data_IF_475675714611
#
_entry.id   IF_475675714611
#
_cell.length_a   1.000
_cell.length_b   1.000
_cell.length_c   1.000
_cell.angle_alpha   90.00
_cell.angle_beta   90.00
_cell.angle_gamma   90.00
#
_symmetry.space_group_name_H-M   'P 1'
#
loop_
_entity.id
_entity.type
_entity.pdbx_description
1 polymer ?
#
# COMPACT_ATOMS: atom_id res chain seq x y z
N UNK A 1 12.03 -16.10 8.14
CA UNK A 1 11.62 -16.27 6.91
C UNK A 1 11.84 -17.92 6.47
N UNK A 2 11.01 -18.69 6.56
CA UNK A 2 11.40 -19.94 6.11
C UNK A 2 11.33 -20.12 4.41
N UNK A 3 12.73 -20.72 4.11
CA UNK A 3 13.31 -20.94 2.84
C UNK A 3 12.29 -20.73 1.95
N UNK A 4 12.21 -20.09 0.51
CA UNK A 4 11.11 -20.27 -0.02
C UNK A 4 12.09 -21.82 -1.08
N UNK A 5 11.27 -22.89 -0.97
CA UNK A 5 11.67 -23.85 -1.73
C UNK A 5 11.26 -23.80 -3.02
N UNK A 6 10.78 -23.54 -4.03
CA UNK A 6 9.78 -23.62 -4.86
C UNK A 6 10.89 -23.75 -5.91
N UNK A 7 10.86 -24.06 -6.55
CA UNK A 7 11.50 -24.18 -8.11
C UNK A 7 11.43 -23.05 -8.77
N UNK A 8 12.28 -22.53 -9.42
CA UNK A 8 11.92 -21.29 -10.36
C UNK A 8 10.85 -21.16 -10.97
N UNK A 9 10.52 -22.07 -11.93
CA UNK A 9 9.32 -22.08 -13.28
C UNK A 9 7.82 -22.09 -12.08
N UNK A 10 8.04 -22.89 -11.13
CA UNK A 10 6.68 -22.96 -10.15
C UNK A 10 6.79 -21.21 -9.51
N UNK A 11 7.09 -20.61 -9.20
CA UNK A 11 7.56 -19.41 -8.73
C UNK A 11 6.47 -18.47 -9.55
N UNK A 12 7.40 -18.84 -11.39
CA UNK A 12 6.59 -18.07 -12.13
C UNK A 12 5.53 -18.31 -12.69
N UNK A 13 4.80 -19.30 -12.22
CA UNK A 13 3.50 -20.09 -12.35
C UNK A 13 2.36 -19.36 -11.88
N UNK A 14 2.76 -19.34 -10.65
CA UNK A 14 2.43 -18.67 -9.35
C UNK A 14 2.56 -17.20 -9.40
N UNK A 15 3.24 -16.50 -10.06
CA UNK A 15 3.33 -15.06 -10.65
C UNK A 15 2.31 -14.52 -11.46
N UNK A 16 2.54 -15.44 -12.95
CA UNK A 16 1.65 -15.41 -13.76
C UNK A 16 -0.01 -15.41 -13.64
N UNK A 17 -0.55 -16.37 -12.68
CA UNK A 17 -1.70 -16.81 -11.84
C UNK A 17 -2.39 -15.30 -10.90
N UNK A 18 -0.88 -14.83 -10.14
CA UNK A 18 -1.29 -13.56 -9.46
C UNK A 18 -2.01 -12.60 -10.47
N UNK A 19 -1.17 -12.48 -11.82
CA UNK A 19 -1.55 -11.42 -12.43
C UNK A 19 -2.70 -12.01 -13.55
N UNK A 20 -3.02 -12.83 -14.01
CA UNK A 20 -4.50 -13.79 -14.19
C UNK A 20 -5.46 -13.06 -13.36
N UNK A 21 -5.42 -13.56 -12.14
CA UNK A 21 -6.72 -13.12 -10.92
C UNK A 21 -6.37 -11.34 -10.75
N UNK A 22 -5.67 -11.09 -10.51
CA UNK A 22 -5.60 -9.42 -10.41
C UNK A 22 -6.58 -8.52 -11.65
N UNK A 23 -6.22 -8.97 -13.05
CA UNK A 23 -6.57 -8.82 -14.42
C UNK A 23 -8.18 -9.33 -14.07
N UNK A 24 -8.25 -10.12 -13.74
CA UNK A 24 -9.89 -10.75 -14.28
C UNK A 24 -10.50 -10.34 -13.04
N UNK A 25 -10.26 -10.49 -11.77
CA UNK A 25 -11.22 -10.53 -10.58
C UNK A 25 -11.46 -9.03 -9.70
N UNK A 26 -9.79 -8.34 -9.95
CA UNK A 26 -9.56 -7.12 -9.06
C UNK A 26 -9.17 -5.54 -10.00
N UNK A 27 -8.90 -5.98 -10.78
CA UNK A 27 -9.10 -4.43 -11.89
C UNK A 27 -10.02 -3.75 -11.98
N UNK A 28 -11.35 -4.61 -12.37
CA UNK A 28 -12.15 -4.45 -12.39
C UNK A 28 -13.54 -3.86 -11.58
N UNK A 29 -12.58 -3.67 -10.58
CA UNK A 29 -13.38 -3.13 -9.45
C UNK A 29 -12.78 -1.63 -9.14
N UNK A 30 -11.80 -1.23 -9.99
CA UNK A 30 -11.50 0.04 -9.68
C UNK A 30 -11.96 1.25 -11.09
N UNK A 31 -11.88 2.72 -10.64
CA UNK A 31 -12.40 3.17 -11.61
C UNK A 31 -11.29 3.45 -12.88
N UNK A 32 -10.20 3.71 -12.40
CA UNK A 32 -9.12 3.27 -13.27
C UNK A 32 -7.71 2.62 -12.29
N UNK A 33 -7.21 2.17 -13.11
CA UNK A 33 -5.47 1.38 -12.78
C UNK A 33 -4.72 1.60 -13.79
N UNK A 34 -3.62 2.19 -13.53
CA UNK A 34 -2.30 2.34 -14.34
C UNK A 34 -1.23 1.08 -14.99
N UNK A 35 -0.38 1.41 -15.70
CA UNK A 35 -0.02 0.15 -16.13
C UNK A 35 1.16 -0.60 -14.96
N UNK A 36 1.30 -1.62 -14.52
CA UNK A 36 1.97 -2.17 -14.00
C UNK A 36 2.05 -2.51 -12.84
N UNK A 37 0.52 -2.37 -12.41
CA UNK A 37 -0.25 -3.30 -10.75
C UNK A 37 0.82 -4.19 -10.61
N UNK A 38 1.30 -4.33 -9.71
CA UNK A 38 1.87 -5.67 -8.64
C UNK A 38 1.37 -5.76 -7.40
N UNK A 39 0.76 -6.98 -7.51
CA UNK A 39 -0.07 -7.40 -6.43
C UNK A 39 0.41 -9.38 -5.61
N UNK A 40 1.05 -9.37 -4.65
CA UNK A 40 1.07 -10.90 -4.83
C UNK A 40 -0.51 -11.53 -3.59
N UNK A 41 -0.62 -12.51 -3.68
CA UNK A 41 -2.34 -12.88 -3.74
C UNK A 41 -3.25 -12.18 -3.59
N UNK A 42 -3.73 -11.54 -4.49
CA UNK A 42 -4.87 -10.49 -4.90
C UNK A 42 -6.30 -10.54 -4.05
N UNK A 43 -6.32 -12.18 -3.89
CA UNK A 43 -7.60 -12.00 -3.14
C UNK A 43 -7.23 -11.67 -1.46
N UNK A 44 -6.57 -10.94 -1.09
CA UNK A 44 -6.37 -10.31 0.22
C UNK A 44 -6.60 -9.13 0.20
N UNK A 45 -7.22 -8.49 -1.18
CA UNK A 45 -7.41 -7.17 -1.18
C UNK A 45 -9.20 -6.70 -1.22
N UNK A 46 -9.77 -6.11 -0.39
CA UNK A 46 -11.12 -5.22 -0.49
C UNK A 46 -10.96 -4.38 -1.10
N UNK A 47 -11.82 -4.02 -2.26
CA UNK A 47 -12.53 -2.63 -3.12
C UNK A 47 -13.15 -2.69 -3.44
N UNK A 48 -13.85 -1.47 -2.62
CA UNK A 48 -15.58 -0.94 -2.22
C UNK A 48 -15.81 0.44 -2.65
N UNK A 49 -16.76 0.48 -4.01
CA UNK A 49 -17.08 1.80 -4.15
C UNK A 49 -16.50 1.86 -5.65
N UNK A 50 -17.19 3.17 -6.05
CA UNK A 50 -16.60 3.43 -7.89
C UNK A 50 -15.53 3.97 -7.95
N UNK A 51 -15.26 5.08 -7.07
CA UNK A 51 -14.55 6.27 -7.50
C UNK A 51 -13.19 6.14 -6.70
N UNK A 52 -12.12 4.44 -7.01
CA UNK A 52 -11.03 4.64 -6.49
C UNK A 52 -10.18 4.86 -7.63
N UNK A 53 -9.14 5.52 -8.33
CA UNK A 53 -8.17 5.17 -9.05
C UNK A 53 -6.85 5.18 -8.37
N UNK A 54 -6.06 4.48 -8.98
CA UNK A 54 -4.45 3.78 -8.87
C UNK A 54 -3.56 4.00 -10.15
N UNK A 55 -2.63 4.76 -9.45
CA UNK A 55 -1.58 5.82 -11.02
C UNK A 55 -0.90 4.18 -11.78
N UNK A 56 0.79 4.54 -11.95
CA UNK A 56 1.17 3.45 -12.89
C UNK A 56 2.36 2.64 -11.75
N UNK A 57 2.87 1.85 -11.56
CA UNK A 57 4.10 0.94 -11.44
C UNK A 57 3.67 0.70 -9.89
N UNK A 58 2.36 0.72 -9.44
CA UNK A 58 1.69 0.65 -8.38
C UNK A 58 2.04 -0.96 -7.18
N UNK A 59 2.97 -1.20 -6.61
CA UNK A 59 2.66 -2.15 -5.92
C UNK A 59 1.50 -2.16 -4.58
N UNK A 60 0.99 -3.50 -4.08
CA UNK A 60 0.26 -3.82 -3.21
C UNK A 60 0.90 -4.91 -3.05
N UNK A 61 1.35 -5.33 -1.58
CA UNK A 61 1.84 -6.42 -0.93
C UNK A 61 1.05 -6.58 0.12
N UNK A 62 0.82 -8.14 0.21
CA UNK A 62 -0.67 -8.51 1.08
C UNK A 62 0.48 -9.61 1.87
N UNK A 63 -0.60 -10.43 3.02
CA UNK A 63 -0.71 -11.36 3.85
C UNK A 63 -2.03 -11.89 4.12
N UNK A 64 -1.20 -13.17 4.35
CA UNK A 64 -2.53 -13.98 5.22
C UNK A 64 -2.95 -13.69 6.22
N UNK A 65 -4.34 -13.17 6.39
CA UNK A 65 -4.75 -12.46 8.33
C UNK A 65 -4.58 -10.88 7.81
N UNK A 66 -3.97 -10.07 6.71
CA UNK A 66 -3.89 -9.02 6.41
C UNK A 66 -4.68 -8.27 5.76
N UNK A 67 -6.17 -7.95 5.61
CA UNK A 67 -6.69 -7.89 4.45
C UNK A 67 -6.17 -6.11 4.38
N UNK A 68 -6.02 -5.89 2.90
CA UNK A 68 -5.97 -4.76 2.70
C UNK A 68 -7.06 -3.94 1.88
N UNK A 69 -7.85 -3.06 2.54
CA UNK A 69 -9.02 -2.20 2.12
C UNK A 69 -8.89 -0.98 1.85
N UNK A 70 -9.25 -0.72 0.40
CA UNK A 70 -9.62 0.53 -0.46
C UNK A 70 -10.77 0.70 -0.59
N UNK A 71 -11.43 1.80 0.50
CA UNK A 71 -12.93 1.67 0.32
C UNK A 71 -13.41 3.39 -0.07
N UNK A 72 -14.29 3.36 -0.78
CA UNK A 72 -14.55 5.18 -1.67
C UNK A 72 -16.58 4.56 -1.18
N UNK A 73 -16.78 5.80 -0.24
CA UNK A 73 -18.04 5.71 0.35
C UNK A 73 -18.73 6.17 -0.68
N UNK A 74 -19.89 5.86 -1.31
CA UNK A 74 -21.04 6.86 -2.41
C UNK A 74 -22.36 6.95 -2.29
N UNK A 75 -22.57 6.30 -1.04
CA UNK A 75 -23.75 6.55 -0.25
C UNK A 75 -24.29 7.68 0.76
N UNK A 76 -25.68 8.04 0.48
CA UNK A 76 -25.97 9.57 1.33
C UNK A 76 -25.91 10.74 1.05
N UNK A 77 -25.39 11.18 -0.27
CA UNK A 77 -24.70 12.56 -0.94
C UNK A 77 -23.46 12.26 -0.66
N UNK A 78 -22.43 11.40 -0.61
CA UNK A 78 -21.17 11.25 -0.24
C UNK A 78 -21.05 10.45 -1.21
N UNK A 79 -19.65 11.35 -2.02
CA UNK A 79 -19.51 10.37 -3.19
C UNK A 79 -17.55 10.49 -2.71
N UNK A 80 -17.04 9.47 -1.86
CA UNK A 80 -15.50 9.29 -1.74
C UNK A 80 -14.88 8.96 -2.64
N UNK A 81 -13.62 9.68 -2.44
CA UNK A 81 -12.83 9.59 -3.44
C UNK A 81 -11.70 9.09 -3.08
N UNK A 82 -10.88 8.19 -3.69
CA UNK A 82 -9.54 7.41 -3.23
C UNK A 82 -8.52 7.49 -4.41
N UNK A 83 -7.78 8.76 -5.44
CA UNK A 83 -6.69 8.49 -5.80
C UNK A 83 -5.17 8.48 -5.36
N UNK A 84 -4.64 7.43 -5.48
CA UNK A 84 -3.22 6.86 -5.57
C UNK A 84 -2.39 7.03 -7.05
N UNK A 85 -1.66 7.51 -6.22
CA UNK A 85 -0.34 8.46 -7.97
C UNK A 85 0.46 7.14 -8.28
N UNK A 86 1.33 7.61 -8.42
CA UNK A 86 2.12 6.31 -9.73
C UNK A 86 3.36 6.09 -8.83
N UNK A 87 4.40 4.78 -8.78
CA UNK A 87 5.23 4.12 -7.95
C UNK A 87 4.96 4.23 -6.37
N UNK A 88 3.93 4.17 -6.13
CA UNK A 88 2.99 3.45 -4.83
C UNK A 88 3.62 2.47 -4.08
N UNK A 89 4.18 2.33 -2.70
CA UNK A 89 4.19 1.24 -2.62
C UNK A 89 3.05 0.86 -1.29
N UNK A 90 2.30 -0.16 -1.13
CA UNK A 90 1.31 -0.71 0.03
C UNK A 90 1.34 -1.77 0.63
N UNK A 91 1.72 -1.59 1.90
CA UNK A 91 2.04 -2.98 2.48
C UNK A 91 0.78 -3.56 3.28
N UNK A 92 0.85 -5.30 4.00
CA UNK A 92 -0.35 -6.12 4.40
C UNK A 92 -1.24 -4.67 5.15
N UNK A 93 -2.31 -4.89 5.54
CA UNK A 93 -3.06 -4.48 6.25
C UNK A 93 -3.69 -3.38 6.16
N UNK A 94 -3.20 -2.31 4.86
CA UNK A 94 -3.21 -0.90 5.22
C UNK A 94 -5.24 -0.54 4.87
N UNK A 95 -5.54 0.38 5.36
CA UNK A 95 -6.61 0.49 5.41
C UNK A 95 -7.12 2.27 5.04
N UNK A 96 -7.62 2.54 3.84
CA UNK A 96 -7.89 3.40 3.44
C UNK A 96 -9.51 3.73 3.03
N UNK A 97 -9.49 4.76 3.58
CA UNK A 97 -11.46 4.57 3.70
C UNK A 97 -11.94 6.05 3.45
N UNK A 98 -12.25 6.07 2.28
CA UNK A 98 -12.99 7.74 1.97
C UNK A 98 -14.66 8.53 1.80
N UNK A 99 -14.93 8.78 2.76
CA UNK A 99 -16.00 9.67 2.33
C UNK A 99 -16.32 10.86 1.32
N UNK A 100 -15.05 11.50 1.53
CA UNK A 100 -15.04 12.59 0.80
C UNK A 100 -13.90 12.78 -0.15
N UNK A 101 -13.00 12.52 0.22
CA UNK A 101 -11.37 12.79 -0.63
C UNK A 101 -10.43 12.22 0.12
N UNK A 102 -9.52 11.22 -0.19
CA UNK A 102 -8.11 11.08 0.11
C UNK A 102 -7.08 10.65 -1.15
N UNK A 103 -6.29 11.84 -1.43
CA UNK A 103 -5.05 11.69 -2.17
C UNK A 103 -3.88 11.25 -1.82
N UNK A 104 -3.43 10.51 -2.54
CA UNK A 104 -1.69 9.97 -1.69
C UNK A 104 -1.10 10.23 -3.28
N UNK A 105 -0.47 10.95 -3.49
CA UNK A 105 0.63 11.36 -4.29
C UNK A 105 1.44 10.17 -4.99
N UNK A 106 2.24 10.52 -6.28
CA UNK A 106 3.33 9.49 -6.55
C UNK A 106 4.76 9.19 -5.15
N UNK A 107 4.82 7.81 -5.47
CA UNK A 107 6.52 7.64 -4.33
C UNK A 107 5.89 7.46 -2.51
N UNK A 108 4.93 7.64 -2.81
CA UNK A 108 4.88 7.09 -1.48
C UNK A 108 4.76 6.15 -0.82
N UNK A 109 5.69 5.47 0.24
CA UNK A 109 5.53 4.35 1.09
C UNK A 109 4.53 4.22 2.37
N UNK A 110 3.51 3.03 2.29
CA UNK A 110 3.12 2.96 3.14
C UNK A 110 2.80 1.67 3.44
N UNK A 111 3.90 1.83 4.96
CA UNK A 111 4.14 0.70 5.79
C UNK A 111 2.59 -0.56 6.67
N UNK A 112 2.75 -1.21 6.76
CA UNK A 112 1.83 -2.35 7.15
C UNK A 112 0.48 -1.63 8.06
N UNK A 113 -0.43 -2.19 8.36
CA UNK A 113 -1.58 -1.82 8.94
C UNK A 113 -1.65 -0.31 9.81
N UNK A 114 -1.66 0.51 8.70
CA UNK A 114 -1.72 1.90 8.08
C UNK A 114 -3.17 2.20 8.42
N UNK A 115 -3.63 3.12 8.96
CA UNK A 115 -5.31 3.61 8.43
C UNK A 115 -5.25 4.93 8.32
N UNK A 116 -6.12 5.24 7.17
CA UNK A 116 -6.39 6.55 6.60
C UNK A 116 -7.80 6.73 6.32
N UNK A 117 -8.25 7.34 7.20
CA UNK A 117 -9.78 8.29 6.83
C UNK A 117 -10.07 9.61 7.50
N UNK A 118 -10.71 9.98 5.95
CA UNK A 118 -11.39 11.26 5.99
C UNK A 118 -12.48 11.95 6.59
N UNK A 119 -13.12 10.96 7.01
CA UNK A 119 -14.34 10.89 8.36
C UNK A 119 -14.47 10.23 9.63
N UNK A 120 -15.04 11.10 10.63
CA UNK A 120 -15.71 10.79 11.39
C UNK A 120 -16.73 9.57 12.00
N UNK A 121 -17.33 9.07 10.20
CA UNK A 121 -18.24 7.91 9.83
C UNK A 121 -19.90 8.08 10.68
N UNK A 122 -20.10 8.45 11.75
CA UNK A 122 -20.93 8.72 12.48
C UNK A 122 -21.22 10.39 13.36
N UNK A 123 -21.85 10.73 12.95
CA UNK A 123 -22.40 12.15 13.83
C UNK A 123 -22.52 11.30 15.24
N UNK A 124 -21.87 12.96 16.53
CA UNK A 124 -21.51 12.69 17.94
C UNK A 124 -22.56 12.61 18.01
N UNK A 125 -24.02 13.10 17.70
CA UNK A 125 -25.33 13.84 18.37
C UNK A 125 -25.92 12.76 17.07
N UNK A 126 -26.13 12.73 16.56
CA UNK A 126 -27.08 12.24 15.05
C UNK A 126 -25.78 10.45 14.99
N UNK A 127 -26.12 9.55 15.35
CA UNK A 127 -25.29 8.34 15.11
C UNK A 127 -25.68 7.58 13.99
N UNK A 128 -26.97 7.80 13.52
CA UNK A 128 -27.60 7.45 12.16
C UNK A 128 -27.41 7.81 11.01
N UNK A 129 -26.70 9.37 11.04
CA UNK A 129 -26.49 10.57 10.00
C UNK A 129 -25.06 9.51 9.93
N UNK A 130 -24.80 9.16 8.50
CA UNK A 130 -23.99 9.18 8.03
C UNK A 130 -23.45 9.47 6.40
N UNK A 131 -22.19 9.65 6.42
CA UNK A 131 -20.93 9.78 6.58
C UNK A 131 -21.01 11.43 7.59
N UNK A 132 -19.84 11.39 8.91
CA UNK A 132 -20.32 12.43 9.99
C UNK A 132 -19.30 13.58 8.96
N UNK A 133 -18.56 14.48 9.71
CA UNK A 133 -17.85 15.21 9.47
C UNK A 133 -16.84 14.99 8.83
N UNK A 134 -16.93 15.18 7.44
CA UNK A 134 -15.37 14.78 6.43
C UNK A 134 -14.98 15.20 5.95
N UNK A 135 -13.07 15.68 5.31
CA UNK A 135 -12.49 16.76 5.07
C UNK A 135 -10.90 15.77 4.74
N UNK A 136 -10.71 16.26 3.77
CA UNK A 136 -9.73 15.68 2.66
C UNK A 136 -8.62 15.40 3.37
N UNK A 137 -7.97 14.44 2.80
CA UNK A 137 -6.79 14.27 3.53
C UNK A 137 -5.70 14.02 1.83
N UNK A 138 -4.47 14.43 1.92
CA UNK A 138 -3.44 14.60 1.21
C UNK A 138 -2.10 14.07 1.76
N UNK A 139 -1.72 12.94 0.90
CA UNK A 139 -0.28 12.40 1.19
C UNK A 139 0.72 12.98 0.55
N UNK A 140 1.46 14.21 0.28
CA UNK A 140 2.76 14.61 -0.65
C UNK A 140 3.53 13.53 -0.88
N UNK A 141 3.99 13.85 -2.06
CA UNK A 141 5.00 13.51 -3.15
C UNK A 141 5.71 12.89 -1.84
N UNK A 142 6.32 11.19 -2.35
CA UNK A 142 7.96 10.79 -1.63
C UNK A 142 7.86 10.62 -0.29
N UNK A 143 6.38 10.94 0.21
CA UNK A 143 6.28 10.64 1.91
C UNK A 143 6.53 9.13 2.77
N UNK A 144 6.72 8.67 3.34
CA UNK A 144 6.68 7.53 3.87
C UNK A 144 5.76 7.29 5.58
N UNK A 145 4.81 6.68 5.60
CA UNK A 145 3.67 6.37 6.27
C UNK A 145 4.13 5.01 7.36
N UNK A 146 4.63 5.37 8.14
CA UNK A 146 5.18 4.32 9.16
C UNK A 146 4.13 3.12 9.48
N UNK A 147 4.52 1.89 10.23
CA UNK A 147 3.75 1.06 10.47
C UNK A 147 2.64 1.00 11.55
N UNK A 148 1.17 0.52 11.11
CA UNK A 148 0.32 0.83 12.34
C UNK A 148 0.06 2.60 12.55
N UNK A 149 0.40 3.14 11.87
CA UNK A 149 -0.36 5.10 11.88
C UNK A 149 -1.28 5.12 11.50
N UNK A 150 -2.14 6.07 12.35
CA UNK A 150 -3.87 6.23 11.65
C UNK A 150 -3.37 7.76 11.74
N UNK A 151 -4.02 8.33 9.88
CA UNK A 151 -4.21 9.33 9.69
C UNK A 151 -5.99 10.04 9.61
N UNK A 152 -5.58 11.25 10.53
CA UNK A 152 -6.96 12.00 10.79
C UNK A 152 -7.23 12.40 9.49
N UNK A 153 -8.66 12.57 9.37
CA UNK A 153 -9.74 13.60 8.48
C UNK A 153 -9.12 15.15 8.67
N UNK A 154 -8.60 16.13 7.60
CA UNK A 154 -8.00 16.82 7.41
C UNK A 154 -6.75 17.27 7.02
N UNK A 155 -6.00 16.11 7.82
CA UNK A 155 -4.47 16.17 7.70
C UNK A 155 -3.77 15.95 6.03
N UNK A 156 -2.94 17.29 6.09
CA UNK A 156 -2.11 17.19 4.71
C UNK A 156 -0.43 16.54 5.06
N UNK A 157 0.07 15.69 5.19
CA UNK A 157 1.59 15.39 5.03
C UNK A 157 2.13 16.10 3.73
N UNK A 158 3.75 16.47 4.27
CA UNK A 158 4.55 17.42 3.55
C UNK A 158 5.26 16.51 2.77
N UNK A 159 5.81 17.03 1.80
CA UNK A 159 6.55 16.53 0.53
C UNK A 159 7.73 15.83 1.13
N UNK A 160 8.58 14.76 0.98
CA UNK A 160 9.74 13.76 1.71
C UNK A 160 9.07 13.44 3.34
N UNK A 161 8.12 13.84 3.71
CA UNK A 161 7.88 13.61 5.24
C UNK A 161 7.97 12.13 5.67
N UNK A 162 8.09 12.31 6.86
CA UNK A 162 7.91 10.73 7.40
C UNK A 162 7.21 11.10 8.67
N UNK A 163 6.32 9.48 8.86
CA UNK A 163 5.74 9.92 9.78
C UNK A 163 6.07 8.30 10.34
N UNK A 164 6.18 8.46 11.84
CA UNK A 164 6.84 7.33 12.73
C UNK A 164 6.15 6.11 12.87
N UNK A 165 6.39 5.16 12.93
CA UNK A 165 5.51 3.72 13.43
C UNK A 165 4.67 4.28 14.52
N UNK A 166 3.27 3.76 14.42
CA UNK A 166 2.06 4.05 15.55
C UNK A 166 1.72 4.88 15.77
N UNK A 167 1.92 5.99 14.63
CA UNK A 167 1.93 7.75 14.81
C UNK A 167 0.39 7.76 15.04
N UNK A 168 -0.60 9.04 15.70
CA UNK A 168 -1.65 9.18 15.70
C UNK A 168 -1.63 10.85 15.00
N UNK A 169 -1.58 10.95 13.58
CA UNK A 169 -1.64 12.11 13.02
C UNK A 169 -3.24 12.90 12.99
N UNK A 170 -3.23 14.01 13.75
CA UNK A 170 -4.53 14.81 14.23
C UNK A 170 -3.95 15.94 13.44
N UNK A 171 -2.94 16.78 13.23
CA UNK A 171 -2.54 17.74 12.14
C UNK A 171 -1.67 17.77 10.85
N UNK A 172 -1.71 19.16 10.45
CA UNK A 172 -0.64 19.01 8.95
C UNK A 172 0.74 18.78 9.48
N UNK A 173 1.57 17.91 8.70
CA UNK A 173 2.85 17.62 8.82
C UNK A 173 3.54 18.87 7.88
N UNK A 174 4.36 19.74 7.92
CA UNK A 174 5.06 20.54 6.63
C UNK A 174 5.76 19.41 5.97
N UNK A 175 6.95 20.13 4.71
CA UNK A 175 7.40 18.93 3.95
C UNK A 175 8.91 19.49 4.36
N UNK A 176 9.30 18.24 4.73
CA UNK A 176 10.73 17.47 4.78
C UNK A 176 10.96 17.44 6.21
N UNK A 177 9.64 17.54 7.09
CA UNK A 177 9.50 16.84 8.53
C UNK A 177 9.38 15.31 8.96
N UNK A 178 9.60 15.47 9.71
CA UNK A 178 9.54 13.51 10.85
C UNK A 178 8.31 14.39 12.02
N UNK A 179 7.53 13.28 11.72
CA UNK A 179 6.98 13.74 12.84
C UNK A 179 5.98 11.83 13.48
N UNK A 180 6.21 11.78 15.44
CA UNK A 180 5.88 10.82 15.88
C UNK A 180 5.48 10.80 17.09
N UNK A 181 4.62 9.80 17.50
CA UNK A 181 3.90 10.03 18.65
C UNK A 181 2.50 10.08 18.34
N UNK A 182 1.87 9.60 19.49
CA UNK A 182 0.27 9.84 20.14
C UNK A 182 0.15 11.00 20.82
N UNK A 183 -0.52 12.41 20.54
CA UNK A 183 -0.81 12.36 19.17
C UNK A 183 0.28 12.89 18.52
N UNK A 184 0.68 12.57 17.59
CA UNK A 184 2.02 12.64 16.36
C UNK A 184 3.09 14.27 17.03
N UNK A 185 3.82 14.49 16.72
CA UNK A 185 4.53 15.77 17.23
C UNK A 185 5.78 15.94 16.05
N UNK A 186 6.50 16.98 15.83
CA UNK A 186 8.03 17.05 15.45
C UNK A 186 8.78 16.02 16.33
N UNK A 187 9.76 15.35 15.24
CA UNK A 187 10.58 14.52 15.97
C UNK A 187 11.66 14.85 15.47
N UNK A 188 11.49 15.23 14.63
CA UNK A 188 13.01 15.69 13.46
C UNK A 188 12.78 16.09 12.07
N UNK A 189 13.36 16.34 11.11
CA UNK A 189 13.85 16.61 9.80
C UNK A 189 14.85 15.84 9.00
N UNK A 190 14.20 15.85 7.98
CA UNK A 190 15.18 15.58 6.78
C UNK A 190 16.12 16.29 5.97
N UNK A 191 17.32 16.07 6.51
CA UNK A 191 18.29 16.38 5.87
C UNK A 191 18.21 16.69 4.43
N UNK A 192 18.64 18.25 3.68
CA UNK A 192 17.88 19.05 3.06
C UNK A 192 19.18 18.51 1.20
N UNK A 193 20.65 18.57 2.23
CA UNK A 193 21.79 18.43 1.68
C UNK A 193 22.00 16.98 1.01
N UNK A 194 21.40 15.87 1.93
CA UNK A 194 21.08 14.36 1.16
C UNK A 194 20.31 14.70 0.03
N UNK A 195 20.60 13.89 -1.16
CA UNK A 195 19.93 13.38 -2.07
C UNK A 195 18.75 12.28 -1.67
N UNK A 196 17.77 12.48 -1.85
CA UNK A 196 16.58 10.69 -1.45
C UNK A 196 16.54 10.90 -2.82
N UNK A 197 16.32 9.26 -2.57
CA UNK A 197 16.00 8.12 -3.74
C UNK A 197 14.51 8.56 -3.74
N UNK A 198 13.83 8.76 -4.71
CA UNK A 198 12.35 8.26 -4.64
C UNK A 198 12.06 7.08 -5.16
N UNK A 199 10.78 6.21 -5.45
CA UNK A 199 10.32 5.24 -5.73
C UNK A 199 10.56 5.21 -7.44
N UNK A 200 10.30 6.35 -8.02
CA UNK A 200 10.51 6.12 -9.76
C UNK A 200 11.77 5.76 -10.11
N UNK A 201 12.81 6.33 -9.11
CA UNK A 201 13.92 6.32 -9.35
C UNK A 201 14.60 4.55 -9.63
N UNK A 202 13.51 3.39 -9.28
CA UNK A 202 13.14 2.14 -9.59
C UNK A 202 13.38 1.76 -10.62
N UNK A 203 12.56 2.64 -11.97
CA UNK A 203 11.69 2.51 -12.62
C UNK A 203 12.63 2.77 -13.83
N UNK A 204 13.35 4.09 -13.59
CA UNK A 204 14.05 5.09 -15.37
C UNK A 204 14.92 4.43 -15.99
N UNK A 205 15.18 2.79 -15.54
CA UNK A 205 15.88 2.11 -17.03
C UNK A 205 15.15 0.93 -17.70
N UNK A 206 13.70 0.75 -17.22
CA UNK A 206 13.48 -0.38 -17.71
C UNK A 206 13.66 -1.64 -16.78
N UNK A 207 15.01 -1.59 -15.73
CA UNK A 207 15.52 -2.69 -15.59
C UNK A 207 15.27 -3.53 -14.59
N UNK A 208 14.30 -2.86 -13.57
CA UNK A 208 13.96 -2.91 -12.24
C UNK A 208 13.28 -4.53 -12.38
N UNK A 209 12.14 -5.07 -13.70
CA UNK A 209 11.51 -6.39 -13.56
C UNK A 209 12.68 -7.36 -14.26
N UNK A 210 13.79 -6.82 -15.11
CA UNK A 210 14.82 -7.33 -15.35
C UNK A 210 15.96 -8.28 -14.21
N UNK A 211 16.27 -6.93 -13.15
CA UNK A 211 16.91 -6.98 -11.81
C UNK A 211 16.14 -7.88 -11.46
N UNK A 212 14.78 -7.87 -11.41
CA UNK A 212 14.09 -8.62 -10.27
C UNK A 212 13.90 -10.43 -10.42
N UNK A 213 13.60 -10.19 -11.84
CA UNK A 213 13.74 -11.61 -12.34
C UNK A 213 14.96 -12.50 -12.16
N UNK A 214 16.10 -11.49 -12.21
CA UNK A 214 17.25 -11.95 -12.23
C UNK A 214 17.76 -12.97 -10.58
N UNK A 215 16.99 -11.90 -9.40
CA UNK A 215 17.36 -12.12 -8.14
C UNK A 215 16.90 -13.24 -7.97
N UNK A 216 15.21 -12.93 -8.26
CA UNK A 216 14.50 -14.43 -7.76
C UNK A 216 15.09 -15.42 -8.62
N UNK A 217 15.75 -15.77 -9.84
CA UNK A 217 16.24 -16.49 -10.62
C UNK A 217 17.64 -17.30 -9.31
N UNK A 218 18.47 -16.32 -9.34
CA UNK A 218 19.59 -16.60 -8.31
C UNK A 218 18.92 -17.32 -6.64
N UNK A 219 18.29 -15.91 -6.57
CA UNK A 219 17.60 -17.07 -4.89
C UNK A 219 17.61 -18.46 -4.60
N UNK A 220 16.77 -18.76 -5.95
CA UNK A 220 16.25 -20.26 -6.32
C UNK A 220 17.00 -21.04 -7.06
N UNK A 221 18.28 -20.78 -7.47
CA UNK A 221 18.82 -21.34 -8.26
C UNK A 221 19.31 -23.30 -7.87
N UNK A 222 19.38 -23.44 -6.68
CA UNK A 222 20.01 -24.31 -5.69
C UNK A 222 18.54 -25.03 -5.65
N UNK A 223 16.91 -24.32 -5.75
CA UNK A 223 15.93 -25.44 -5.64
C UNK A 223 15.59 -26.60 -6.65
N UNK A 224 15.09 -27.42 -6.61
CA UNK A 224 14.81 -28.38 -7.39
C UNK A 224 13.22 -29.06 -7.23
N UNK A 225 12.69 -29.79 -8.01
CA UNK A 225 11.13 -29.99 -8.25
C UNK A 225 10.69 -31.03 -7.31
N UNK A 226 11.94 -32.32 -7.03
CA UNK A 226 11.94 -33.10 -5.91
C UNK A 226 11.86 -33.12 -4.45
N UNK A 227 13.19 -31.64 -4.27
CA UNK A 227 13.22 -31.11 -2.90
C UNK A 227 11.64 -30.67 -2.32
N UNK A 228 11.01 -29.56 -3.99
CA UNK A 228 9.79 -29.02 -3.42
C UNK A 228 8.66 -29.98 -2.95
N UNK A 229 9.02 -30.88 -3.49
CA UNK A 229 7.88 -31.76 -3.87
C UNK A 229 7.33 -32.17 -2.34
N UNK A 230 8.89 -33.04 -1.73
CA UNK A 230 9.30 -33.36 -0.72
C UNK A 230 8.72 -32.58 0.51
N UNK A 231 8.83 -31.10 0.17
CA UNK A 231 8.75 -30.35 1.78
C UNK A 231 7.37 -30.03 1.22
N UNK A 232 6.68 -30.13 0.39
CA UNK A 232 5.22 -29.71 0.37
C UNK A 232 4.61 -30.62 1.52
N UNK A 233 5.04 -31.54 1.29
CA UNK A 233 4.48 -32.87 1.27
C UNK A 233 4.65 -33.63 3.11
N UNK A 234 5.56 -33.38 3.20
CA UNK A 234 6.37 -33.88 4.40
C UNK A 234 7.74 -32.96 4.97
N UNK A 235 7.34 -31.48 5.44
CA UNK A 235 8.38 -30.67 5.95
C UNK A 235 8.91 -31.33 6.76
N UNK A 236 10.28 -30.47 7.31
CA UNK A 236 11.38 -31.31 8.22
C UNK A 236 11.82 -30.22 8.88
N UNK A 237 12.21 -29.86 9.89
CA UNK A 237 13.35 -28.45 10.63
C UNK A 237 14.14 -28.37 9.87
N UNK A 238 13.94 -27.52 9.14
CA UNK A 238 15.38 -26.61 8.75
C UNK A 238 15.46 -27.05 7.47
N UNK A 239 14.03 -27.02 6.84
CA UNK A 239 13.62 -26.88 5.35
C UNK A 239 13.26 -25.39 5.96
#
# INVERSE_FOLDING_TARGET
MQKDNRPYFVRLLVENFYKFWSKHFLIPQFKRVGKNLDVNKPWNIDVYGNNISIGENVHIRTSKNLITQICSWNKNNCDGVINIGDNVLISPGVRIISAKEIIIKSNVMIASNVYISDSDWHGIYDRINTPGSSQNITIEENSWIGEGSKISKGVKIGKNSIIGLGSVVTSNVPDNEIFGGNPAKKIGEIDKNKKMRKREDLFLNNDYNKLMKFLIKEDLKENNFFTWLRVLFFPKKGD
#
